data_IF_427784642751
#
_entry.id   IF_427784642751
#
_cell.length_a   1.000
_cell.length_b   1.000
_cell.length_c   1.000
_cell.angle_alpha   90.00
_cell.angle_beta   90.00
_cell.angle_gamma   90.00
#
_symmetry.space_group_name_H-M   'P 1'
#
loop_
_entity.id
_entity.type
_entity.pdbx_description
1 polymer ?
#
# COMPACT_ATOMS: atom_id res chain seq x y z
N UNK A 1 -9.03 -1.84 10.50
CA UNK A 1 -7.57 -1.31 9.28
C UNK A 1 -6.85 -2.06 8.73
N UNK A 2 -6.61 -1.42 7.55
CA UNK A 2 -6.33 -2.01 6.14
C UNK A 2 -4.95 -2.11 6.29
N UNK A 3 -4.06 -3.28 5.93
CA UNK A 3 -2.23 -3.63 5.26
C UNK A 3 -2.74 -2.48 4.48
N UNK A 4 -1.05 -2.09 4.87
CA UNK A 4 -0.62 -0.99 3.81
C UNK A 4 1.32 -1.24 2.86
N UNK A 5 1.08 -1.53 1.76
CA UNK A 5 2.39 -1.07 1.32
C UNK A 5 2.98 0.14 0.80
N UNK A 6 3.42 0.46 1.57
CA UNK A 6 4.46 1.79 1.35
C UNK A 6 5.36 1.40 0.22
N UNK A 7 5.60 2.21 -1.02
CA UNK A 7 6.80 1.85 -2.39
C UNK A 7 7.05 3.18 -2.47
N UNK A 8 8.13 3.62 -2.89
CA UNK A 8 9.01 4.48 -3.93
C UNK A 8 9.28 3.59 -4.95
N UNK A 9 8.54 4.66 -6.28
CA UNK A 9 8.92 4.31 -7.24
C UNK A 9 9.39 5.14 -8.02
N UNK A 10 10.99 5.13 -8.74
CA UNK A 10 11.16 5.93 -9.52
C UNK A 10 10.62 5.47 -11.26
N UNK A 11 10.00 6.24 -11.82
CA UNK A 11 9.52 6.31 -13.15
C UNK A 11 7.86 6.60 -13.28
N UNK A 12 7.15 6.84 -14.30
CA UNK A 12 6.27 6.82 -14.71
C UNK A 12 5.21 5.95 -14.47
N UNK A 13 4.13 6.01 -13.38
CA UNK A 13 3.35 4.81 -13.07
C UNK A 13 2.14 5.33 -12.88
N UNK A 14 1.28 4.91 -13.83
CA UNK A 14 -0.23 5.12 -13.28
C UNK A 14 -0.80 4.67 -12.06
N UNK A 15 -1.32 5.44 -11.85
CA UNK A 15 -2.45 5.58 -10.07
C UNK A 15 -3.75 3.81 -10.28
N UNK A 16 -4.01 3.99 -11.73
CA UNK A 16 -4.91 3.24 -11.85
C UNK A 16 -4.46 1.26 -12.17
N UNK A 17 -3.51 1.66 -12.87
CA UNK A 17 -2.90 0.36 -12.83
C UNK A 17 -2.60 -0.44 -11.47
N UNK A 18 -1.99 0.42 -10.44
CA UNK A 18 -1.91 -0.09 -9.08
C UNK A 18 -3.28 -0.83 -8.33
N UNK A 19 -4.14 0.10 -8.44
CA UNK A 19 -5.54 -0.01 -8.24
C UNK A 19 -6.14 -1.47 -9.02
N UNK A 20 -5.67 -1.40 -10.32
CA UNK A 20 -5.86 -2.83 -10.80
C UNK A 20 -5.10 -3.70 -10.32
N UNK A 21 -4.50 -4.04 -9.32
CA UNK A 21 -3.44 -5.18 -8.62
C UNK A 21 -4.36 -5.79 -7.72
N UNK A 22 -4.28 -7.26 -7.44
CA UNK A 22 -4.95 -8.07 -6.90
C UNK A 22 -5.18 -7.63 -5.50
N UNK A 23 -5.96 -7.79 -4.65
CA UNK A 23 -6.27 -7.06 -3.28
C UNK A 23 -5.86 -6.05 -2.84
N UNK A 24 -5.92 -4.98 -4.14
CA UNK A 24 -6.22 -3.67 -3.37
C UNK A 24 -7.51 -2.84 -3.12
N UNK A 25 -7.56 -2.60 -2.69
CA UNK A 25 -8.60 -1.34 -1.74
C UNK A 25 -8.31 -0.21 -1.74
N UNK A 26 -7.05 -0.07 -2.53
CA UNK A 26 -7.27 1.94 -2.68
C UNK A 26 -5.99 1.85 -2.92
N UNK A 27 -5.25 2.89 -3.66
CA UNK A 27 -3.94 3.64 -3.51
C UNK A 27 -4.15 4.83 -3.39
N UNK A 28 -3.22 5.53 -2.84
CA UNK A 28 -2.70 6.95 -2.43
C UNK A 28 -1.51 7.50 -3.24
N UNK A 29 -1.21 8.04 -3.95
CA UNK A 29 0.02 8.63 -4.55
C UNK A 29 0.21 10.12 -4.00
N UNK A 30 1.64 10.32 -3.79
CA UNK A 30 2.56 11.45 -3.66
C UNK A 30 3.73 11.92 -3.42
N UNK A 31 3.87 12.64 -4.93
CA UNK A 31 5.02 12.46 -5.92
C UNK A 31 5.33 10.97 -6.46
N UNK A 32 7.02 10.85 -5.91
CA UNK A 32 7.34 9.01 -5.83
C UNK A 32 6.81 8.20 -5.04
N UNK A 33 6.04 8.25 -4.22
CA UNK A 33 5.44 7.98 -3.25
C UNK A 33 4.15 7.07 -3.67
N UNK A 34 4.00 5.76 -3.08
CA UNK A 34 2.55 5.28 -3.11
C UNK A 34 2.60 4.31 -1.91
N UNK A 35 1.33 4.68 -1.31
CA UNK A 35 0.66 4.03 -0.80
C UNK A 35 -0.43 2.60 -0.73
N UNK A 36 -0.60 1.51 -0.96
CA UNK A 36 -1.30 1.27 -1.75
C UNK A 36 -1.83 0.14 -0.70
N UNK A 37 -2.92 0.41 0.01
CA UNK A 37 -4.11 -0.20 0.92
C UNK A 37 -4.47 -2.06 0.03
N UNK A 38 -4.34 -2.11 1.22
CA UNK A 38 -4.71 -4.00 0.67
C UNK A 38 -5.18 -4.99 1.59
N UNK A 39 -6.19 -5.57 1.36
CA UNK A 39 -7.24 -6.72 1.83
C UNK A 39 -6.03 -8.02 2.20
N UNK A 40 -4.63 -8.49 0.94
CA UNK A 40 -3.84 -9.56 1.46
C UNK A 40 -2.86 -8.88 0.87
N UNK A 41 -2.12 -9.03 1.72
CA UNK A 41 -0.65 -8.13 1.72
C UNK A 41 0.66 -8.91 0.70
N UNK A 42 0.64 -10.76 0.42
CA UNK A 42 1.27 -11.50 0.12
C UNK A 42 1.07 -11.24 -1.45
N UNK A 43 0.24 -11.89 -1.87
CA UNK A 43 -0.14 -11.42 -3.19
C UNK A 43 -0.34 -10.52 -3.87
N UNK A 44 -0.91 -9.29 -3.63
CA UNK A 44 -0.57 -7.76 -3.40
C UNK A 44 0.80 -7.22 -3.86
N UNK A 45 1.81 -7.85 -2.84
CA UNK A 45 3.22 -7.78 -2.65
C UNK A 45 3.70 -8.23 -4.12
N UNK A 46 3.36 -9.77 -4.84
CA UNK A 46 3.74 -10.33 -5.59
C UNK A 46 3.71 -9.36 -6.74
N UNK A 47 2.16 -9.22 -6.48
CA UNK A 47 2.03 -8.47 -7.98
C UNK A 47 2.53 -7.30 -8.43
N UNK A 48 2.79 -6.41 -7.53
CA UNK A 48 3.53 -5.07 -7.32
C UNK A 48 5.04 -5.54 -8.01
N UNK A 49 5.97 -6.21 -7.23
CA UNK A 49 7.00 -6.80 -8.51
C UNK A 49 6.87 -7.15 -9.33
N UNK A 50 5.60 -8.07 -9.61
CA UNK A 50 5.71 -8.14 -11.18
C UNK A 50 5.52 -7.36 -12.19
N UNK A 51 4.86 -6.14 -11.80
CA UNK A 51 3.91 -5.38 -12.50
C UNK A 51 5.44 -4.35 -12.68
N UNK A 52 6.10 -4.09 -11.40
CA UNK A 52 7.19 -3.13 -11.96
C UNK A 52 8.51 -3.84 -12.38
N UNK A 53 8.86 -5.11 -13.01
CA UNK A 53 9.57 -5.70 -13.83
C UNK A 53 8.64 -5.38 -14.63
N UNK A 54 7.24 -5.98 -15.49
CA UNK A 54 6.49 -5.69 -16.90
C UNK A 54 7.01 -4.64 -17.10
N UNK A 55 6.82 -3.30 -16.73
CA UNK A 55 7.00 -2.20 -16.87
C UNK A 55 8.45 -0.88 -17.05
N UNK A 56 9.23 -1.97 -16.91
CA UNK A 56 10.75 -1.81 -16.66
C UNK A 56 10.66 -0.63 -15.49
N UNK A 57 9.92 -0.81 -14.31
CA UNK A 57 10.00 0.39 -13.30
C UNK A 57 11.08 0.19 -11.93
N UNK A 58 11.66 0.57 -11.39
CA UNK A 58 12.61 0.19 -10.20
C UNK A 58 11.76 1.07 -9.30
N UNK A 59 11.14 0.00 -8.24
CA UNK A 59 11.26 0.13 -7.07
C UNK A 59 12.64 0.45 -5.89
N UNK A 60 12.32 1.66 -5.52
CA UNK A 60 13.68 1.96 -4.52
C UNK A 60 13.60 1.70 -3.05
N UNK A 61 12.32 2.13 -2.89
CA UNK A 61 11.79 1.40 -1.15
C UNK A 61 10.70 0.82 -1.15
N UNK A 62 10.67 0.05 -0.31
CA UNK A 62 9.11 -0.96 0.17
C UNK A 62 9.24 -1.06 1.48
N UNK A 63 8.14 -0.78 2.42
CA UNK A 63 7.46 -0.60 3.61
C UNK A 63 6.21 -1.58 3.61
N UNK A 64 6.39 -2.87 4.23
CA UNK A 64 4.60 -3.42 4.79
C UNK A 64 4.59 -2.95 6.16
N UNK A 65 3.31 -2.38 6.25
CA UNK A 65 2.71 -2.11 7.58
C UNK A 65 1.34 -2.84 7.26
N UNK A 66 1.14 -4.05 8.51
CA UNK A 66 0.20 -4.13 8.74
C UNK A 66 -0.77 -3.73 10.23
N UNK A 67 -1.73 -3.69 10.43
CA UNK A 67 -2.40 -2.74 11.62
C UNK A 67 -2.22 -3.87 12.54
N UNK A 68 -2.01 -2.87 13.55
CA UNK A 68 -2.02 -3.39 15.33
C UNK A 68 -3.57 -4.14 16.02
N UNK A 69 -3.34 -4.52 16.60
CA UNK A 69 -4.65 -5.04 17.24
C UNK A 69 -5.28 -3.72 17.94
N UNK A 70 -4.16 -2.73 18.62
CA UNK A 70 -4.54 -1.20 18.66
C UNK A 70 -5.41 -0.65 17.85
N UNK A 71 -4.58 -0.93 16.50
CA UNK A 71 -5.79 0.28 15.13
C UNK A 71 -6.77 -0.42 15.23
N UNK A 72 -6.70 -1.61 14.65
CA UNK A 72 -8.09 -2.24 15.02
C UNK A 72 -9.33 -1.79 15.55
N UNK A 73 -9.07 -1.71 16.92
CA UNK A 73 -9.36 -1.87 18.10
C UNK A 73 -9.89 -0.12 18.05
N UNK A 74 -8.90 0.95 17.78
CA UNK A 74 -9.38 2.13 17.40
C UNK A 74 -10.27 2.70 16.49
N UNK A 75 -10.34 2.01 15.54
CA UNK A 75 -10.97 1.88 13.88
C UNK A 75 -12.38 1.40 14.62
N UNK A 76 -12.76 0.29 15.15
CA UNK A 76 -13.99 -0.27 15.65
C UNK A 76 -14.85 0.45 16.51
N UNK A 77 -14.17 1.06 17.32
CA UNK A 77 -14.60 1.83 18.57
C UNK A 77 -14.90 3.45 18.75
N UNK A 78 -14.23 3.72 17.33
CA UNK A 78 -14.94 5.32 16.91
C UNK A 78 -13.95 6.40 17.78
N UNK A 79 -13.28 5.79 18.12
CA UNK A 79 -12.35 6.96 19.18
C UNK A 79 -11.00 6.99 18.64
N UNK A 80 -11.08 8.20 17.97
CA UNK A 80 -9.39 8.84 17.76
C UNK A 80 -8.85 9.19 19.11
N UNK A 81 -8.19 8.53 19.64
CA UNK A 81 -7.26 8.96 20.58
C UNK A 81 -5.76 9.64 20.07
N UNK A 82 -5.89 10.63 19.96
CA UNK A 82 -4.68 11.81 20.24
C UNK A 82 -3.93 11.51 21.68
N UNK A 83 -2.66 10.85 21.63
CA UNK A 83 -1.89 10.75 22.85
C UNK A 83 -0.36 10.97 22.33
N UNK A 84 0.33 11.74 21.77
CA UNK A 84 1.53 12.73 22.33
C UNK A 84 2.13 11.54 22.07
#
# INVERSE_FOLDING_TARGET
AKATIDSHIKGRVAKDDLQALPHVSGVRQANERYIIYTDEMQPTLVALLAYSNEQGITITDLQVRTPTLEDVFLELTGRELRGE
#
